data_IF_047305986415
#
_entry.id   IF_047305986415
#
_cell.length_a   1.000
_cell.length_b   1.000
_cell.length_c   1.000
_cell.angle_alpha   90.00
_cell.angle_beta   90.00
_cell.angle_gamma   90.00
#
_symmetry.space_group_name_H-M   'P 1'
#
loop_
_entity.id
_entity.type
_entity.pdbx_description
1 polymer ?
#
# COMPACT_ATOMS: atom_id res chain seq x y z
N UNK A 1 10.38 3.55 8.21
CA UNK A 1 9.42 4.30 7.57
C UNK A 1 9.62 5.85 8.29
N UNK A 2 9.36 6.87 7.40
CA UNK A 2 8.72 8.26 7.77
C UNK A 2 7.29 8.52 7.94
N UNK A 3 7.25 10.00 8.27
CA UNK A 3 5.62 9.78 8.25
C UNK A 3 5.26 9.64 6.97
N UNK A 4 3.67 9.74 7.15
CA UNK A 4 2.58 9.56 5.62
C UNK A 4 1.56 10.43 5.62
N UNK A 5 1.52 11.01 4.83
CA UNK A 5 0.69 12.43 4.84
C UNK A 5 -1.10 11.71 5.07
N UNK A 6 -1.07 10.45 4.89
CA UNK A 6 -2.13 9.68 4.60
C UNK A 6 -2.96 9.80 6.32
N UNK A 7 -2.24 9.89 7.00
CA UNK A 7 -3.06 9.86 8.55
C UNK A 7 -3.76 11.28 8.38
N UNK A 8 -3.48 11.95 8.07
CA UNK A 8 -4.50 13.09 7.65
C UNK A 8 -5.82 12.52 7.84
N UNK A 9 -6.40 11.28 6.86
CA UNK A 9 -7.46 11.25 6.79
C UNK A 9 -8.35 10.43 7.49
N UNK A 10 -7.55 10.02 8.72
CA UNK A 10 -7.80 9.13 9.39
C UNK A 10 -8.45 10.13 10.73
N UNK A 11 -8.03 10.79 10.92
CA UNK A 11 -9.64 11.76 11.67
C UNK A 11 -10.32 12.33 10.90
N UNK A 12 -11.14 11.82 9.92
CA UNK A 12 -12.22 12.40 9.49
C UNK A 12 -13.31 10.81 8.95
N UNK A 13 -12.18 10.04 8.59
CA UNK A 13 -12.96 8.48 8.35
C UNK A 13 -12.17 7.59 9.04
N UNK A 14 -13.22 6.42 9.41
CA UNK A 14 -12.09 5.19 9.68
C UNK A 14 -11.74 4.93 8.35
N UNK A 15 -10.06 4.78 8.77
CA UNK A 15 -9.30 4.26 7.42
C UNK A 15 -8.09 3.65 7.82
N UNK A 16 -7.35 2.79 6.65
CA UNK A 16 -6.49 1.56 7.05
C UNK A 16 -5.10 1.94 5.83
N UNK A 17 -4.24 1.41 6.87
CA UNK A 17 -2.96 1.76 5.46
C UNK A 17 -2.20 0.30 5.40
N UNK A 18 -1.41 -0.16 4.66
CA UNK A 18 -1.07 -1.17 3.93
C UNK A 18 -0.26 -1.17 3.72
N UNK A 19 1.43 -1.83 4.29
CA UNK A 19 2.40 -2.00 3.59
C UNK A 19 2.56 -3.11 2.36
N UNK A 20 2.76 -3.06 1.12
CA UNK A 20 2.58 -4.19 0.31
C UNK A 20 4.09 -4.56 -0.15
N UNK A 21 4.29 -5.62 0.01
CA UNK A 21 5.83 -6.35 -0.25
C UNK A 21 6.16 -5.95 -1.44
N UNK A 22 7.49 -5.05 -1.95
CA UNK A 22 7.66 -4.74 -3.24
C UNK A 22 9.13 -5.49 -3.29
N UNK A 23 9.41 -6.17 -2.93
CA UNK A 23 11.37 -7.16 -3.35
C UNK A 23 12.24 -5.65 -2.86
N UNK A 24 13.28 -5.84 -3.67
CA UNK A 24 14.32 -5.22 -3.65
C UNK A 24 15.38 -4.77 -2.54
N UNK A 25 16.48 -4.51 -2.18
CA UNK A 25 17.32 -4.61 -1.54
C UNK A 25 17.71 -3.34 -1.01
N UNK A 26 17.22 -2.14 -1.72
CA UNK A 26 17.64 -0.60 -1.23
C UNK A 26 16.76 -0.30 -0.19
N UNK A 27 16.62 0.35 1.06
CA UNK A 27 15.11 1.47 0.99
C UNK A 27 14.65 2.70 0.09
N UNK A 28 13.28 2.61 0.77
CA UNK A 28 13.02 3.91 0.11
C UNK A 28 13.82 5.69 0.12
N UNK A 29 14.07 5.98 -1.07
CA UNK A 29 14.45 7.24 -1.11
C UNK A 29 15.71 7.13 -1.39
N UNK A 30 16.93 5.92 -1.93
CA UNK A 30 18.09 5.24 -2.12
C UNK A 30 17.90 5.95 -3.82
N UNK A 31 18.85 6.45 -4.32
CA UNK A 31 19.62 5.76 -5.70
C UNK A 31 19.07 4.85 -6.54
N UNK A 32 19.30 3.68 -5.84
CA UNK A 32 18.97 1.82 -6.09
C UNK A 32 17.69 1.55 -5.55
N UNK A 33 16.82 2.15 -5.23
CA UNK A 33 15.57 1.79 -4.68
C UNK A 33 14.80 1.37 -6.51
N UNK A 34 14.58 -0.11 -6.02
CA UNK A 34 13.69 -0.81 -7.27
C UNK A 34 12.55 -0.80 -6.93
N UNK A 35 11.51 -1.84 -7.61
CA UNK A 35 10.28 -2.77 -7.17
C UNK A 35 10.39 -3.79 -8.32
N UNK A 36 9.78 -5.20 -7.59
CA UNK A 36 9.86 -5.93 -8.40
C UNK A 36 8.17 -5.98 -8.98
N UNK A 37 7.63 -6.14 -10.27
CA UNK A 37 7.00 -6.36 -10.94
C UNK A 37 5.83 -6.96 -10.51
N UNK A 38 6.29 -7.92 -9.89
CA UNK A 38 5.31 -9.11 -9.88
C UNK A 38 4.18 -8.98 -8.07
N UNK A 39 5.41 -7.29 -7.80
CA UNK A 39 3.97 -6.83 -7.05
C UNK A 39 3.06 -6.48 -6.73
N UNK A 40 3.03 -5.60 -8.58
CA UNK A 40 1.50 -5.24 -8.83
C UNK A 40 0.37 -6.07 -8.53
N UNK A 41 0.40 -7.58 -8.94
CA UNK A 41 -0.78 -8.46 -8.97
C UNK A 41 -1.45 -8.28 -7.60
N UNK A 42 -0.10 -9.02 -6.74
CA UNK A 42 -0.43 -8.52 -5.24
C UNK A 42 -1.12 -7.35 -4.90
N UNK A 43 -0.99 -6.33 -4.91
CA UNK A 43 -1.49 -4.84 -4.62
C UNK A 43 -2.47 -4.56 -5.67
N UNK A 44 -3.00 -4.90 -6.59
CA UNK A 44 -3.84 -4.96 -7.39
C UNK A 44 -5.29 -5.77 -7.05
N UNK A 45 -5.09 -7.26 -6.32
CA UNK A 45 -6.05 -8.27 -5.76
C UNK A 45 -6.36 -7.77 -4.66
N UNK A 46 -5.52 -7.16 -3.99
CA UNK A 46 -5.11 -6.58 -2.25
C UNK A 46 -6.88 -5.68 -2.24
N UNK A 47 -6.22 -4.32 -3.16
CA UNK A 47 -7.24 -3.22 -3.06
C UNK A 47 -8.65 -3.62 -4.10
N UNK A 48 -8.92 -4.57 -4.75
CA UNK A 48 -10.00 -5.12 -5.62
C UNK A 48 -10.66 -5.98 -4.34
N UNK A 49 -10.11 -6.83 -3.98
CA UNK A 49 -10.65 -7.85 -2.63
C UNK A 49 -11.37 -6.93 -1.51
N UNK A 50 -10.54 -6.26 -1.63
CA UNK A 50 -10.89 -4.73 0.15
C UNK A 50 -11.79 -4.38 -0.40
N UNK A 51 -12.22 -3.67 -1.80
CA UNK A 51 -13.40 -2.89 -2.14
C UNK A 51 -14.47 -3.78 -1.99
N UNK A 52 -14.29 -4.95 -3.15
CA UNK A 52 -15.93 -5.85 -2.42
C UNK A 52 -16.33 -6.44 -2.26
N UNK A 53 -15.19 -6.87 -0.39
CA UNK A 53 -15.90 -7.53 0.58
C UNK A 53 -16.31 -5.92 1.36
N UNK A 54 -15.86 -4.81 1.47
CA UNK A 54 -16.63 -3.60 2.13
C UNK A 54 -17.68 -3.48 1.51
N UNK A 55 -17.45 -3.43 0.01
CA UNK A 55 -19.20 -3.20 -0.49
C UNK A 55 -20.07 -4.28 -0.58
N UNK A 56 -20.19 -5.79 -0.05
CA UNK A 56 -20.43 -7.20 -0.55
C UNK A 56 -21.81 -6.83 1.13
N UNK A 57 -22.82 -6.26 0.75
CA UNK A 57 -24.08 -6.43 1.39
C UNK A 57 -24.38 -7.62 2.27
#
# INVERSE_FOLDING_TARGET
MGGEDFAEYTAYAPASFYMLGGGGTAPQHSDHFVIEEEAFETGVALYAQIALDALAK
#
